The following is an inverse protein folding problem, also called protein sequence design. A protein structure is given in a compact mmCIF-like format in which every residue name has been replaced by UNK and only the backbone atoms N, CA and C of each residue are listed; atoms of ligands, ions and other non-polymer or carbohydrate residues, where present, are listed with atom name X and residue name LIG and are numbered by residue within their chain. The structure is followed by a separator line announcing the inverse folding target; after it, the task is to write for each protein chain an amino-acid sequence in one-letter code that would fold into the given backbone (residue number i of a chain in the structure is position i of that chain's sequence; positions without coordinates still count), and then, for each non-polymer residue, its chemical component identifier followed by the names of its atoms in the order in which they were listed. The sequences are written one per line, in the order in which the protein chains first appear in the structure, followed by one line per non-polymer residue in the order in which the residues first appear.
data_IF_985470758443
#
_entry.id   IF_985470758443
#
_cell.length_a   1.000
_cell.length_b   1.000
_cell.length_c   1.000
_cell.angle_alpha   90.00
_cell.angle_beta   90.00
_cell.angle_gamma   90.00
#
_symmetry.space_group_name_H-M   'P 1'
#
loop_
_entity.id
_entity.type
_entity.pdbx_description
1 polymer ?
#
# COMPACT_ATOMS: atom_id res chain seq x y z
N UNK A 1 59.46 34.37 -14.35
CA UNK A 1 59.01 33.01 -14.31
C UNK A 1 58.37 32.93 -12.64
N UNK A 2 57.11 32.57 -12.46
CA UNK A 2 56.33 31.99 -11.41
C UNK A 2 56.89 31.85 -10.15
N UNK A 3 55.88 32.44 -9.64
CA UNK A 3 53.88 31.56 -9.18
C UNK A 3 53.48 32.28 -8.58
N UNK A 4 52.19 32.37 -8.79
CA UNK A 4 51.01 32.37 -8.12
C UNK A 4 50.99 32.15 -5.68
N UNK A 5 50.45 32.93 -5.69
CA UNK A 5 49.51 33.46 -4.62
C UNK A 5 48.05 32.66 -4.30
N UNK A 6 48.03 31.95 -3.72
CA UNK A 6 47.09 30.87 -3.58
C UNK A 6 46.18 31.33 -2.72
N UNK A 7 45.00 32.15 -2.89
CA UNK A 7 44.29 32.81 -1.77
C UNK A 7 42.79 31.56 -2.05
N UNK A 8 42.81 30.54 -1.70
CA UNK A 8 41.51 29.46 -1.65
C UNK A 8 40.95 29.68 -0.35
N UNK A 9 40.19 30.68 -0.44
CA UNK A 9 38.72 31.16 0.46
C UNK A 9 38.06 29.80 0.27
N UNK A 10 38.45 28.77 1.56
CA UNK A 10 37.56 27.60 2.24
C UNK A 10 35.93 27.83 1.70
N UNK A 11 35.70 27.04 0.90
CA UNK A 11 34.35 26.86 0.67
C UNK A 11 33.58 26.04 1.46
N UNK A 12 33.70 25.85 2.96
CA UNK A 12 33.17 24.77 3.76
C UNK A 12 32.51 25.55 4.52
N UNK A 13 32.12 26.65 4.64
CA UNK A 13 31.52 27.45 5.95
C UNK A 13 30.16 28.11 5.59
N UNK A 14 29.80 27.44 4.76
CA UNK A 14 28.28 27.38 3.68
C UNK A 14 27.70 25.88 4.30
N UNK A 15 27.68 25.70 4.58
CA UNK A 15 26.78 24.16 5.35
C UNK A 15 26.05 24.22 6.52
N UNK A 16 25.17 24.66 6.66
CA UNK A 16 23.96 24.33 7.70
C UNK A 16 22.70 25.57 7.64
N UNK A 17 22.64 26.64 7.82
CA UNK A 17 21.80 27.73 7.12
C UNK A 17 20.70 26.76 6.16
N UNK A 18 20.32 26.17 5.67
CA UNK A 18 19.23 25.79 5.09
C UNK A 18 18.25 26.97 4.44
N UNK A 19 18.59 27.93 3.38
CA UNK A 19 17.78 29.15 3.01
C UNK A 19 16.56 28.71 2.97
N UNK A 20 15.51 28.92 3.83
CA UNK A 20 14.30 29.93 4.05
C UNK A 20 15.08 31.23 3.59
N UNK A 21 14.80 31.42 1.93
CA UNK A 21 14.93 32.82 1.18
C UNK A 21 13.85 33.79 2.56
N UNK A 22 12.96 33.31 3.06
CA UNK A 22 12.64 34.36 3.80
C UNK A 22 12.16 34.09 5.75
N UNK A 23 12.05 34.46 6.57
CA UNK A 23 11.79 34.15 8.25
C UNK A 23 10.49 33.48 7.83
N UNK A 24 10.81 32.26 8.62
CA UNK A 24 9.69 30.75 8.59
C UNK A 24 8.34 31.94 9.11
N UNK A 25 8.84 32.58 10.39
CA UNK A 25 7.34 33.16 10.92
C UNK A 25 6.57 34.32 10.12
N UNK A 26 7.16 35.17 9.19
CA UNK A 26 6.84 36.01 7.96
C UNK A 26 6.41 35.45 6.98
N UNK A 27 6.48 34.28 6.05
CA UNK A 27 6.42 33.28 5.25
C UNK A 27 4.16 32.95 5.71
N UNK A 28 5.16 32.46 7.15
CA UNK A 28 3.50 31.27 7.86
C UNK A 28 2.71 33.05 7.74
N UNK A 29 3.19 34.13 8.60
CA UNK A 29 2.06 35.07 8.53
C UNK A 29 1.92 35.79 7.11
N UNK A 30 2.50 36.22 6.26
CA UNK A 30 1.72 36.41 5.17
C UNK A 30 0.49 35.11 4.63
N UNK A 31 0.94 33.78 4.42
CA UNK A 31 0.15 33.55 3.83
C UNK A 31 -1.17 33.18 4.32
N UNK A 32 -0.95 33.20 6.38
CA UNK A 32 -2.46 33.41 7.03
C UNK A 32 -3.32 34.39 6.95
N UNK A 33 -2.54 35.35 6.37
CA UNK A 33 -2.96 36.33 6.25
C UNK A 33 -3.85 36.89 4.66
N UNK A 34 -2.99 36.59 3.37
CA UNK A 34 -3.54 36.47 2.48
C UNK A 34 -4.30 35.62 1.66
N UNK A 35 -4.12 34.24 2.08
CA UNK A 35 -4.51 32.98 2.04
C UNK A 35 -4.60 32.70 1.18
N UNK A 36 -5.48 31.96 -0.16
CA UNK A 36 -5.52 31.98 -1.60
C UNK A 36 -4.62 33.05 -2.44
N UNK A 37 -4.62 34.42 -2.07
CA UNK A 37 -4.85 35.25 -2.85
C UNK A 37 -2.81 35.47 -2.27
N UNK A 38 -2.42 34.87 -1.84
CA UNK A 38 -0.56 35.17 -1.59
C UNK A 38 -0.28 34.58 -2.82
N UNK A 39 1.13 34.87 -2.94
CA UNK A 39 2.18 34.68 -4.12
C UNK A 39 2.27 33.16 -4.41
N UNK A 40 2.29 32.36 -5.48
CA UNK A 40 1.91 30.93 -5.36
C UNK A 40 3.56 30.46 -5.10
N UNK A 41 4.66 31.13 -5.65
CA UNK A 41 5.94 30.62 -4.81
C UNK A 41 5.93 31.03 -3.35
N UNK A 42 5.14 31.88 -2.63
CA UNK A 42 5.08 31.66 -0.92
C UNK A 42 4.39 30.25 -0.90
N UNK A 43 3.51 29.85 -1.61
CA UNK A 43 2.99 28.45 -1.31
C UNK A 43 3.55 27.58 -1.76
N UNK A 44 4.54 27.79 -2.55
CA UNK A 44 5.34 26.73 -3.49
C UNK A 44 6.39 26.12 -2.19
N UNK A 45 6.74 27.51 -1.79
CA UNK A 45 8.37 27.55 -0.47
C UNK A 45 7.62 27.18 1.05
N UNK A 46 6.24 27.28 0.98
CA UNK A 46 5.58 26.67 2.33
C UNK A 46 5.64 24.88 1.91
N UNK A 47 4.99 24.32 1.10
CA UNK A 47 4.92 22.98 0.74
C UNK A 47 6.39 22.48 0.79
N UNK A 48 7.46 23.13 -0.13
CA UNK A 48 8.79 22.29 -0.13
C UNK A 48 9.53 22.51 0.99
N UNK A 49 9.58 23.64 1.69
CA UNK A 49 10.80 23.74 2.99
C UNK A 49 9.75 23.90 4.29
N UNK A 50 8.55 24.09 4.33
CA UNK A 50 7.99 24.39 5.56
C UNK A 50 7.15 22.32 6.01
N UNK A 51 6.88 22.14 5.01
CA UNK A 51 6.15 20.83 4.87
C UNK A 51 7.12 19.97 4.52
N UNK A 52 8.49 20.36 3.97
CA UNK A 52 9.50 19.54 3.75
C UNK A 52 9.59 18.28 2.23
N UNK A 53 7.82 18.54 1.86
CA UNK A 53 8.01 17.17 0.63
C UNK A 53 8.39 17.67 -1.06
N UNK A 54 8.43 17.12 -1.89
CA UNK A 54 8.40 17.36 -2.96
C UNK A 54 7.23 17.55 -3.53
N UNK A 55 7.28 18.50 -4.46
CA UNK A 55 6.30 19.33 -5.02
C UNK A 55 6.78 19.86 -6.32
N UNK A 56 5.87 19.92 -7.61
CA UNK A 56 6.20 20.15 -8.25
C UNK A 56 4.85 20.71 -9.27
N UNK A 57 5.48 21.69 -10.50
CA UNK A 57 4.08 22.11 -11.40
C UNK A 57 3.24 21.48 -12.33
N UNK A 58 1.90 21.66 -11.76
CA UNK A 58 0.96 21.16 -12.70
C UNK A 58 -0.42 21.96 -13.35
N UNK A 59 -1.37 21.29 -13.97
CA UNK A 59 -2.22 22.55 -14.45
C UNK A 59 -3.20 21.54 -13.75
N UNK A 60 -3.61 22.12 -12.47
CA UNK A 60 -4.73 21.57 -11.47
C UNK A 60 -5.83 21.67 -12.02
N UNK A 61 -6.27 22.74 -12.73
CA UNK A 61 -7.55 22.65 -13.51
C UNK A 61 -7.92 21.82 -14.18
N UNK A 62 -7.03 21.54 -15.10
CA UNK A 62 -6.89 20.47 -16.46
C UNK A 62 -6.82 19.25 -15.47
N UNK A 63 -6.01 18.86 -14.83
CA UNK A 63 -5.49 17.59 -14.01
C UNK A 63 -4.42 16.81 -14.60
N UNK A 64 -3.74 17.75 -15.30
CA UNK A 64 -2.49 17.49 -16.20
C UNK A 64 -1.20 17.66 -15.44
N UNK A 65 -0.44 16.75 -14.54
CA UNK A 65 1.17 17.00 -14.60
C UNK A 65 2.07 16.72 -15.72
N UNK A 66 2.67 17.87 -15.81
CA UNK A 66 3.88 18.20 -17.02
C UNK A 66 5.06 17.66 -16.63
N UNK A 67 5.78 17.27 -15.53
CA UNK A 67 6.68 16.19 -14.59
C UNK A 67 6.54 14.76 -14.80
N UNK A 68 7.69 14.58 -15.00
CA UNK A 68 7.57 13.13 -15.02
C UNK A 68 7.78 12.39 -13.32
N UNK A 69 6.54 12.87 -12.57
CA UNK A 69 6.71 12.73 -10.88
C UNK A 69 7.36 11.59 -10.18
N UNK A 70 6.99 10.02 -11.47
CA UNK A 70 7.79 9.15 -10.66
C UNK A 70 9.04 8.63 -10.24
N UNK A 71 10.04 9.70 -10.89
CA UNK A 71 11.50 9.76 -10.53
C UNK A 71 11.54 10.36 -9.12
N UNK A 72 10.75 11.29 -8.62
CA UNK A 72 10.45 11.98 -6.99
C UNK A 72 9.80 11.44 -6.17
N UNK A 73 9.37 10.15 -6.21
CA UNK A 73 8.54 9.05 -5.23
C UNK A 73 9.42 8.91 -4.37
N UNK A 74 11.03 8.60 -4.30
CA UNK A 74 12.09 7.86 -3.78
C UNK A 74 13.56 8.58 -3.79
N UNK A 75 13.58 10.03 -4.36
CA UNK A 75 14.68 11.06 -4.33
C UNK A 75 14.09 12.40 -4.32
N UNK A 76 14.96 13.30 -3.54
CA UNK A 76 14.31 14.67 -3.64
C UNK A 76 14.26 15.14 -4.59
N UNK A 77 13.59 16.11 -4.94
CA UNK A 77 13.66 17.36 -5.97
C UNK A 77 15.40 18.40 -5.35
N UNK A 78 15.69 18.72 -6.08
CA UNK A 78 16.70 19.49 -5.81
C UNK A 78 16.47 21.16 -5.54
N UNK A 79 16.91 21.59 -4.72
CA UNK A 79 16.83 23.34 -4.79
C UNK A 79 16.70 24.47 -5.73
N UNK A 80 18.19 23.57 -6.99
CA UNK A 80 18.37 24.60 -7.45
C UNK A 80 17.08 24.74 -9.02
N UNK A 81 16.69 23.30 -8.98
CA UNK A 81 15.43 22.65 -9.77
C UNK A 81 13.94 23.61 -9.44
N UNK A 82 13.56 23.62 -7.67
CA UNK A 82 12.47 24.21 -7.41
C UNK A 82 12.95 25.98 -7.37
N UNK A 83 13.75 26.18 -7.63
CA UNK A 83 14.34 27.78 -7.79
C UNK A 83 14.22 27.74 -8.92
N UNK A 84 14.73 27.23 -9.77
CA UNK A 84 14.19 27.51 -11.33
C UNK A 84 12.45 27.62 -11.88
N UNK A 85 12.28 26.82 -11.37
CA UNK A 85 10.48 26.16 -11.60
C UNK A 85 9.53 27.80 -10.49
N UNK A 86 10.16 28.56 -9.80
CA UNK A 86 9.63 29.82 -9.26
C UNK A 86 10.19 30.71 -10.23
N UNK A 87 11.57 30.79 -10.69
CA UNK A 87 12.15 31.90 -11.64
C UNK A 87 11.32 31.95 -12.90
N UNK A 88 11.47 30.73 -13.56
CA UNK A 88 10.46 30.61 -14.89
C UNK A 88 9.00 30.92 -14.39
N UNK A 89 8.18 30.64 -13.14
CA UNK A 89 6.96 31.17 -13.38
C UNK A 89 6.01 29.27 -13.58
N UNK A 90 6.85 28.46 -13.51
CA UNK A 90 6.23 26.98 -14.28
C UNK A 90 5.23 26.90 -12.75
N UNK A 91 5.16 27.36 -11.60
CA UNK A 91 3.56 27.16 -10.58
C UNK A 91 2.67 27.82 -11.22
N UNK A 92 2.33 28.69 -12.14
CA UNK A 92 1.51 29.70 -12.11
C UNK A 92 0.04 28.91 -13.05
N UNK A 93 0.62 27.74 -13.02
CA UNK A 93 -0.92 27.18 -13.30
C UNK A 93 -1.60 26.08 -12.11
N UNK A 94 -0.87 25.94 -10.77
CA UNK A 94 -0.76 25.38 -10.12
C UNK A 94 0.32 24.52 -9.47
N UNK A 95 0.22 23.53 -8.28
CA UNK A 95 1.50 22.88 -7.48
C UNK A 95 0.66 21.46 -7.36
N UNK A 96 1.01 20.68 -7.46
CA UNK A 96 1.33 18.84 -7.27
C UNK A 96 2.15 18.37 -6.38
N UNK A 97 1.69 17.98 -4.92
CA UNK A 97 2.68 17.45 -4.15
C UNK A 97 2.78 16.04 -4.34
N UNK A 98 3.55 15.49 -3.76
CA UNK A 98 4.07 13.67 -3.50
C UNK A 98 3.76 13.42 -2.13
N UNK A 99 2.58 12.70 -1.60
CA UNK A 99 3.14 12.50 -0.34
C UNK A 99 3.88 11.23 -0.35
N UNK A 100 4.23 10.60 1.28
CA UNK A 100 4.80 10.01 1.60
C UNK A 100 6.22 10.69 1.91
N UNK A 101 7.75 10.63 1.88
CA UNK A 101 8.88 10.95 2.38
C UNK A 101 8.71 12.88 2.59
N UNK A 102 8.90 12.52 3.96
CA UNK A 102 9.58 14.20 3.74
C UNK A 102 11.02 14.39 3.64
N UNK A 103 11.46 15.13 2.96
CA UNK A 103 12.80 14.94 2.57
C UNK A 103 13.85 15.79 3.15
N UNK A 104 13.20 17.32 4.00
CA UNK A 104 13.45 18.63 4.44
C UNK A 104 12.84 19.12 5.98
N UNK A 105 13.18 20.19 5.90
CA UNK A 105 12.56 20.70 7.04
C UNK A 105 12.52 19.39 8.69
N UNK A 106 12.31 20.28 9.53
CA UNK A 106 12.10 20.05 10.57
C UNK A 106 11.40 18.37 10.86
N UNK A 107 10.71 18.14 10.35
CA UNK A 107 10.14 16.51 10.04
C UNK A 107 10.62 15.87 9.34
N UNK A 108 11.65 15.85 8.89
CA UNK A 108 12.83 15.39 7.73
C UNK A 108 12.57 13.54 8.47
N UNK A 109 12.73 12.57 7.45
CA UNK A 109 12.45 11.27 7.28
C UNK A 109 11.20 10.48 7.31
N UNK A 110 10.22 11.87 8.36
CA UNK A 110 8.86 11.29 8.23
C UNK A 110 7.62 11.06 7.36
N UNK A 111 6.42 10.74 7.36
CA UNK A 111 5.70 10.38 6.31
C UNK A 111 5.22 11.73 6.28
N UNK A 112 4.62 12.26 5.08
CA UNK A 112 3.33 13.14 4.83
C UNK A 112 2.43 12.63 4.30
N UNK A 113 1.70 11.89 4.96
CA UNK A 113 -0.01 11.19 4.85
C UNK A 113 -0.87 12.18 4.23
N UNK A 114 -1.50 11.76 3.20
CA UNK A 114 -2.57 12.32 2.48
C UNK A 114 -3.69 11.67 2.18
N UNK A 115 -5.02 12.03 3.28
CA UNK A 115 -6.31 11.55 2.55
C UNK A 115 -7.63 12.58 2.19
N UNK A 116 -7.54 11.53 0.56
CA UNK A 116 -8.94 12.46 0.18
C UNK A 116 -10.25 12.05 0.86
N UNK A 117 -11.04 13.33 1.06
CA UNK A 117 -12.63 12.76 1.56
C UNK A 117 -13.66 13.32 0.91
N UNK A 118 -13.87 12.43 0.08
CA UNK A 118 -14.84 12.90 -1.36
C UNK A 118 -16.45 13.29 -0.82
N UNK A 119 -16.80 13.21 0.20
CA UNK A 119 -18.32 13.00 0.58
C UNK A 119 -18.37 13.35 1.89
N UNK A 120 -19.64 14.17 2.66
CA UNK A 120 -19.76 14.78 4.19
C UNK A 120 -19.67 13.56 4.53
N UNK A 121 -20.41 12.12 4.37
CA UNK A 121 -19.72 11.19 5.36
C UNK A 121 -18.67 10.61 5.62
N UNK A 122 -17.61 10.87 4.92
CA UNK A 122 -16.35 10.79 5.02
C UNK A 122 -16.04 12.06 5.78
N UNK A 123 -16.01 12.70 6.15
CA UNK A 123 -15.79 14.31 6.99
C UNK A 123 -16.14 13.59 8.37
N UNK A 124 -17.79 12.84 8.51
CA UNK A 124 -18.05 12.94 9.51
C UNK A 124 -17.22 11.91 10.40
N UNK A 125 -17.08 10.62 9.81
CA UNK A 125 -16.70 9.73 9.76
C UNK A 125 -15.12 10.14 10.49
N UNK A 126 -14.20 10.67 9.54
CA UNK A 126 -12.86 10.98 10.28
C UNK A 126 -12.79 12.47 11.52
N UNK A 127 -13.95 12.86 11.66
CA UNK A 127 -14.47 13.80 12.92
C UNK A 127 -14.69 12.97 13.75
N UNK A 128 -15.14 12.04 13.79
CA UNK A 128 -15.41 10.94 15.13
C UNK A 128 -13.49 9.97 15.47
N UNK A 129 -12.85 9.57 14.33
CA UNK A 129 -11.37 9.43 14.50
C UNK A 129 -10.34 9.95 15.55
N UNK A 130 -10.80 11.25 14.97
CA UNK A 130 -9.80 12.47 15.89
C UNK A 130 -10.69 13.21 16.85
N UNK A 131 -12.28 12.80 17.10
CA UNK A 131 -12.97 13.44 18.25
C UNK A 131 -13.11 14.23 18.52
N UNK A 132 -13.25 15.01 17.20
CA UNK A 132 -14.06 16.28 17.50
C UNK A 132 -14.88 16.49 16.30
N UNK A 133 -15.75 17.86 16.52
CA UNK A 133 -16.82 18.10 16.29
C UNK A 133 -17.12 18.54 14.75
N UNK A 134 -16.40 18.66 14.59
CA UNK A 134 -16.14 19.19 12.76
C UNK A 134 -14.72 19.66 12.12
N UNK A 135 -14.62 19.54 11.29
CA UNK A 135 -13.14 20.07 10.26
C UNK A 135 -12.70 21.36 11.02
N UNK A 136 -13.53 22.27 11.01
CA UNK A 136 -12.81 23.51 12.43
C UNK A 136 -11.99 23.68 13.33
N UNK A 137 -12.67 22.63 14.44
CA UNK A 137 -11.43 21.70 15.25
C UNK A 137 -10.56 20.72 15.09
N UNK A 138 -10.91 19.93 13.82
CA UNK A 138 -9.63 19.32 13.08
C UNK A 138 -8.87 20.05 12.64
N UNK A 139 -9.16 21.21 11.80
CA UNK A 139 -7.96 22.16 10.99
C UNK A 139 -7.30 22.79 12.70
N UNK A 140 -7.46 22.83 13.64
CA UNK A 140 -6.21 23.45 14.26
C UNK A 140 -5.22 22.18 15.12
N UNK A 141 -5.51 20.90 14.11
CA UNK A 141 -4.31 19.87 14.51
C UNK A 141 -3.69 19.68 13.09
N UNK A 142 -4.17 19.39 12.00
CA UNK A 142 -3.97 18.62 10.74
C UNK A 142 -4.04 19.97 10.00
N UNK A 143 -3.44 19.87 8.66
CA UNK A 143 -3.90 20.60 7.29
C UNK A 143 -5.24 20.08 6.69
N UNK A 144 -6.12 21.25 7.10
CA UNK A 144 -7.45 21.03 6.12
C UNK A 144 -7.61 21.75 4.43
N UNK A 145 -7.38 21.09 3.71
CA UNK A 145 -7.80 22.04 2.58
C UNK A 145 -9.37 21.69 2.03
N UNK A 146 -10.00 22.44 1.68
CA UNK A 146 -11.46 22.88 1.45
C UNK A 146 -11.69 23.49 0.44
N UNK A 147 -12.37 23.01 -0.58
CA UNK A 147 -13.19 24.22 -1.72
C UNK A 147 -13.77 25.17 -0.97
N UNK A 148 -14.10 26.49 -1.38
CA UNK A 148 -15.26 27.16 -1.14
C UNK A 148 -16.68 26.81 -1.72
N UNK A 149 -16.62 26.57 -2.49
CA UNK A 149 -17.97 25.84 -3.32
C UNK A 149 -18.31 24.73 -3.15
N UNK A 150 -17.76 23.74 -2.65
CA UNK A 150 -18.34 22.47 -2.23
C UNK A 150 -17.36 22.06 -0.74
N UNK A 151 -18.33 21.96 0.51
CA UNK A 151 -17.91 22.10 1.54
C UNK A 151 -17.96 20.61 1.89
N UNK A 152 -18.56 19.90 1.25
CA UNK A 152 -18.88 18.47 1.58
C UNK A 152 -18.04 17.85 1.34
N UNK A 153 -16.20 18.20 0.40
CA UNK A 153 -15.42 17.17 0.07
C UNK A 153 -13.97 17.80 1.34
N UNK A 154 -13.31 17.17 1.96
CA UNK A 154 -11.97 18.05 1.67
C UNK A 154 -10.85 17.37 1.63
N UNK A 155 -9.59 17.85 1.20
CA UNK A 155 -8.13 17.01 2.09
C UNK A 155 -7.62 17.42 3.13
N UNK A 156 -6.82 16.28 3.68
CA UNK A 156 -6.64 16.19 5.11
C UNK A 156 -4.66 15.62 4.99
N UNK A 157 -3.95 16.53 5.76
CA UNK A 157 -2.90 16.07 6.00
C UNK A 157 -1.95 15.79 7.27
N UNK A 158 -1.18 15.10 7.21
CA UNK A 158 -0.53 14.99 8.72
C UNK A 158 0.35 14.12 8.66
N UNK A 159 1.64 14.23 9.29
CA UNK A 159 3.00 13.89 9.50
C UNK A 159 2.60 12.21 10.17
N UNK A 160 3.14 11.42 10.07
CA UNK A 160 3.39 9.76 10.50
C UNK A 160 5.15 9.74 10.93
N UNK A 161 4.92 8.70 11.70
CA UNK A 161 6.28 7.94 11.96
C UNK A 161 6.14 6.46 11.60
N UNK A 162 4.47 6.12 11.24
CA UNK A 162 4.47 4.56 10.69
C UNK A 162 3.68 5.01 8.88
N UNK A 163 4.07 3.77 8.15
CA UNK A 163 3.79 3.88 6.66
C UNK A 163 2.19 3.16 6.67
N UNK A 164 1.39 4.49 6.06
CA UNK A 164 -0.32 4.11 5.84
C UNK A 164 -0.36 3.20 5.12
N UNK A 165 -1.20 2.60 4.86
CA UNK A 165 -1.53 1.70 3.60
C UNK A 165 -2.40 2.62 2.57
N UNK A 166 -2.26 2.45 1.49
CA UNK A 166 -3.10 2.66 0.48
C UNK A 166 -4.54 2.14 0.58
N UNK A 167 -5.11 3.08 0.11
CA UNK A 167 -6.65 3.35 -0.03
C UNK A 167 -7.34 4.18 -1.30
N UNK A 168 -7.28 3.18 -2.52
CA UNK A 168 -7.90 3.95 -3.68
C UNK A 168 -9.38 4.16 -2.95
N UNK A 169 -10.04 4.85 -4.46
CA UNK A 169 -11.34 5.71 -4.30
C UNK A 169 -12.61 4.51 -4.35
N UNK A 170 -13.34 4.83 -3.70
CA UNK A 170 -14.46 3.29 -4.34
C UNK A 170 -15.41 3.62 -5.42
N UNK A 171 -14.91 4.71 -5.61
CA UNK A 171 -16.44 5.50 -6.61
C UNK A 171 -16.38 4.21 -8.09
N UNK A 172 -16.08 3.59 -8.20
CA UNK A 172 -16.40 2.52 -9.29
C UNK A 172 -17.32 1.53 -9.17
N UNK A 173 -17.20 1.30 -7.86
CA UNK A 173 -18.16 -0.04 -7.60
C UNK A 173 -19.32 -0.19 -6.22
N UNK A 174 -19.47 1.79 -5.96
CA UNK A 174 -20.38 1.76 -4.70
C UNK A 174 -20.51 3.47 -5.00
N UNK A 175 -21.29 3.88 -6.83
CA UNK A 175 -21.04 5.05 -6.67
C UNK A 175 -22.01 5.75 -6.46
N UNK A 176 -23.42 4.86 -6.54
CA UNK A 176 -24.40 5.44 -6.41
C UNK A 176 -24.81 5.42 -4.53
N UNK A 177 -24.26 4.95 -3.49
CA UNK A 177 -24.10 4.86 -1.92
C UNK A 177 -23.26 6.04 -1.72
N UNK A 178 -22.64 6.41 -2.90
CA UNK A 178 -21.37 7.54 -2.35
C UNK A 178 -21.97 8.78 -2.58
N UNK A 179 -22.57 9.24 -3.72
CA UNK A 179 -23.29 9.92 -4.32
C UNK A 179 -24.46 10.06 -3.27
N UNK A 180 -25.18 9.44 -2.55
CA UNK A 180 -26.09 9.10 -1.66
C UNK A 180 -25.80 9.71 -0.10
N UNK A 181 -24.87 9.97 -0.28
CA UNK A 181 -23.92 9.82 0.76
C UNK A 181 -24.05 9.09 2.04
N UNK A 182 -24.31 7.70 1.75
CA UNK A 182 -24.81 6.86 2.63
C UNK A 182 -23.56 5.99 2.98
N UNK A 183 -22.57 5.91 2.21
CA UNK A 183 -21.20 5.55 2.52
C UNK A 183 -20.24 6.40 2.29
N UNK A 184 -18.98 6.45 3.46
CA UNK A 184 -17.64 7.18 3.08
C UNK A 184 -17.17 6.86 2.13
N UNK A 185 -16.84 8.40 0.99
CA UNK A 185 -15.51 7.99 -0.09
C UNK A 185 -14.32 8.65 0.62
N UNK A 186 -13.51 7.55 0.87
CA UNK A 186 -12.23 8.26 1.65
C UNK A 186 -11.04 7.45 1.09
N UNK A 187 -10.05 7.99 0.43
CA UNK A 187 -8.82 8.09 -0.26
C UNK A 187 -7.27 8.29 0.39
N UNK A 188 -6.63 7.48 0.76
CA UNK A 188 -5.33 7.44 2.02
C UNK A 188 -4.18 7.21 0.67
N UNK A 189 -2.99 8.39 0.99
CA UNK A 189 -1.45 8.18 -0.24
C UNK A 189 -0.78 8.46 1.41
N UNK A 190 -0.16 6.97 1.79
CA UNK A 190 0.76 7.79 2.74
C UNK A 190 2.60 7.05 2.29
N UNK A 191 2.68 6.86 0.99
CA UNK A 191 3.76 6.47 0.51
C UNK A 191 3.86 7.09 -1.33
N UNK A 192 4.87 7.94 -1.23
CA UNK A 192 5.17 8.59 -2.86
C UNK A 192 4.46 7.42 -4.03
N UNK A 193 5.12 6.51 -4.06
CA UNK A 193 4.40 5.21 -4.97
C UNK A 193 2.54 5.22 -5.55
N UNK A 194 1.98 5.80 -4.15
CA UNK A 194 0.28 5.85 -3.98
C UNK A 194 -0.29 7.13 -5.37
N UNK A 195 0.60 7.93 -5.82
CA UNK A 195 0.10 9.11 -6.37
C UNK A 195 0.65 10.21 -5.95
N UNK A 196 -0.21 11.16 -6.67
CA UNK A 196 -0.12 12.79 -6.17
C UNK A 196 -1.17 13.59 -5.42
N UNK A 197 -1.35 14.28 -5.01
CA UNK A 197 -2.25 15.33 -4.63
C UNK A 197 -1.84 16.82 -5.19
N UNK A 198 -3.08 17.54 -5.84
CA UNK A 198 -3.12 19.11 -5.94
C UNK A 198 -3.62 19.58 -5.03
N UNK A 199 -2.45 20.53 -4.26
CA UNK A 199 -2.65 21.29 -3.14
C UNK A 199 -3.30 23.03 -3.30
N UNK A 200 -3.59 23.42 -1.94
CA UNK A 200 -3.51 24.95 -2.30
C UNK A 200 -2.27 25.79 -2.72
N UNK A 201 -2.06 26.71 -3.01
CA UNK A 201 -3.85 27.54 -3.46
C UNK A 201 -4.37 27.26 -4.99
N UNK A 202 -3.70 25.94 -5.62
CA UNK A 202 -3.80 25.72 -6.88
C UNK A 202 -5.37 25.42 -7.32
N UNK A 203 -5.65 25.69 -8.21
CA UNK A 203 -7.01 26.11 -9.14
C UNK A 203 -7.80 24.63 -9.64
N UNK A 204 -8.85 24.27 -8.74
CA UNK A 204 -9.41 23.11 -8.62
C UNK A 204 -10.53 22.62 -10.22
N UNK A 205 -11.12 21.73 -10.68
CA UNK A 205 -11.34 21.66 -12.08
C UNK A 205 -12.80 22.42 -12.22
N UNK A 206 -13.33 22.77 -11.08
CA UNK A 206 -14.39 23.76 -11.25
C UNK A 206 -14.01 25.19 -11.06
N UNK A 207 -12.81 25.70 -11.02
CA UNK A 207 -12.49 27.18 -11.39
C UNK A 207 -12.42 27.45 -9.84
N UNK A 208 -12.40 26.66 -8.77
CA UNK A 208 -12.06 27.27 -7.16
C UNK A 208 -10.95 27.09 -6.67
N UNK A 209 -10.46 27.93 -5.74
CA UNK A 209 -9.15 27.48 -5.46
C UNK A 209 -9.22 26.16 -4.44
N UNK A 210 -8.29 25.80 -4.15
CA UNK A 210 -7.66 24.23 -2.92
C UNK A 210 -7.55 25.29 -1.91
N UNK A 211 -8.00 25.80 -0.21
CA UNK A 211 -7.78 26.57 0.70
C UNK A 211 -7.55 25.77 1.90
N UNK A 212 -6.48 25.91 2.72
CA UNK A 212 -5.90 25.41 3.88
C UNK A 212 -6.70 26.45 4.83
N UNK A 213 -7.69 25.35 5.66
CA UNK A 213 -7.87 26.17 7.02
C UNK A 213 -7.41 26.20 7.84
N UNK A 214 -7.38 26.60 8.78
CA UNK A 214 -6.92 26.48 9.94
C UNK A 214 -5.39 26.49 9.92
N UNK A 215 -4.49 25.52 10.61
CA UNK A 215 -3.21 25.38 10.73
C UNK A 215 -2.27 25.10 9.85
N UNK A 216 -1.22 25.94 9.31
CA UNK A 216 -0.08 25.36 8.85
C UNK A 216 0.78 24.55 8.64
N UNK A 217 0.91 24.53 10.10
CA UNK A 217 1.71 23.29 10.94
C UNK A 217 0.99 22.16 11.66
N UNK A 218 1.29 20.84 10.55
CA UNK A 218 0.26 20.14 10.80
C UNK A 218 1.08 19.31 12.13
N UNK A 219 0.26 18.58 13.17
CA UNK A 219 0.81 17.31 14.05
C UNK A 219 1.29 15.96 13.26
N UNK A 220 2.27 14.85 14.21
CA UNK A 220 2.29 14.26 13.99
C UNK A 220 1.46 13.08 14.35
N UNK A 221 0.80 12.26 13.47
CA UNK A 221 -0.51 11.26 14.16
C UNK A 221 0.25 9.95 13.99
N UNK A 222 0.17 8.99 14.94
CA UNK A 222 0.67 7.24 14.81
C UNK A 222 -0.57 6.21 14.40
N UNK A 223 -0.35 5.60 14.19
CA UNK A 223 -0.62 4.31 13.92
C UNK A 223 -2.13 4.28 14.36
N UNK A 224 -2.30 4.89 15.59
CA UNK A 224 -3.71 4.89 16.63
C UNK A 224 -5.21 5.29 15.46
N UNK A 225 -4.58 6.20 14.28
CA UNK A 225 -5.49 6.74 13.21
C UNK A 225 -5.89 5.97 11.85
N UNK A 226 -4.62 5.41 11.65
CA UNK A 226 -4.72 3.96 10.57
C UNK A 226 -5.50 3.23 10.76
N UNK A 227 -6.16 2.48 12.54
CA UNK A 227 -6.67 0.99 12.86
C UNK A 227 -7.80 1.84 13.20
N UNK A 228 -8.48 3.50 13.68
CA UNK A 228 -9.61 3.78 13.49
C UNK A 228 -9.70 4.10 12.03
N UNK A 229 -9.45 4.15 11.38
CA UNK A 229 -9.73 4.64 9.37
C UNK A 229 -9.96 2.87 9.22
N UNK A 230 -9.15 1.85 9.47
CA UNK A 230 -9.58 0.77 9.48
C UNK A 230 -11.11 0.08 9.94
N UNK A 231 -11.73 0.47 11.02
CA UNK A 231 -12.95 0.25 11.30
C UNK A 231 -13.96 1.01 10.90
N UNK A 232 -13.72 2.07 10.34
CA UNK A 232 -14.99 3.02 9.25
C UNK A 232 -14.96 1.86 8.17
N UNK A 233 -14.04 1.39 7.53
CA UNK A 233 -13.41 0.66 6.12
C UNK A 233 -14.31 -0.95 6.41
N UNK A 234 -14.00 -1.53 7.76
CA UNK A 234 -14.94 -2.44 8.19
C UNK A 234 -16.10 -2.58 8.67
N UNK A 235 -16.39 -1.23 9.17
CA UNK A 235 -18.14 -0.90 9.27
C UNK A 235 -19.03 -0.66 8.06
N UNK A 236 -18.22 -0.31 6.68
CA UNK A 236 -18.86 0.10 5.56
C UNK A 236 -18.74 -0.84 4.39
N UNK A 237 -18.04 -1.74 4.80
CA UNK A 237 -17.63 -3.05 3.93
C UNK A 237 -16.75 -2.29 2.72
N UNK A 238 -15.63 -1.05 2.86
CA UNK A 238 -14.84 -0.31 2.27
C UNK A 238 -13.33 -0.89 1.98
N UNK A 239 -12.53 -1.33 0.91
CA UNK A 239 -11.70 -1.83 0.35
C UNK A 239 -10.63 -1.16 0.84
N UNK A 240 -9.33 -1.62 0.91
CA UNK A 240 -7.82 -1.50 1.08
C UNK A 240 -7.01 -1.86 0.16
N UNK A 241 -6.34 -1.01 -0.56
CA UNK A 241 -5.54 -1.81 -1.78
C UNK A 241 -4.32 -2.52 -0.84
N UNK A 242 -4.31 -4.09 -1.41
CA UNK A 242 -3.20 -4.85 -1.48
C UNK A 242 -2.15 -4.07 -2.86
N UNK A 243 -1.74 -3.85 -2.88
CA UNK A 243 -0.34 -3.44 -4.07
C UNK A 243 0.45 -4.52 -4.56
N UNK A 244 0.54 -5.77 -3.49
CA UNK A 244 1.39 -7.06 -3.74
C UNK A 244 0.27 -7.79 -3.58
N UNK A 245 0.68 -9.35 -4.78
CA UNK A 245 -0.60 -10.56 -4.25
C UNK A 245 -0.07 -10.51 -3.09
N UNK A 246 -1.67 -10.57 -2.72
CA UNK A 246 -1.95 -11.72 -1.04
C UNK A 246 -1.37 -12.46 -0.90
N UNK A 247 0.35 -12.87 -0.11
CA UNK A 247 1.02 -14.22 0.18
C UNK A 247 -0.67 -15.72 0.08
N UNK A 248 -0.03 -16.69 -0.37
CA UNK A 248 -0.79 -17.87 0.03
C UNK A 248 -1.08 -18.15 1.04
N UNK A 249 -0.22 -17.68 2.05
CA UNK A 249 -0.37 -18.28 3.27
C UNK A 249 -1.64 -17.79 3.96
N UNK A 250 -1.29 -16.22 3.69
CA UNK A 250 -2.26 -15.26 4.26
C UNK A 250 -3.67 -15.13 3.82
N UNK A 251 -4.41 -15.99 2.93
CA UNK A 251 -5.40 -16.56 1.88
C UNK A 251 -6.38 -17.88 2.96
N UNK A 252 -4.88 -18.69 3.68
CA UNK A 252 -6.08 -19.25 4.87
C UNK A 252 -5.91 -19.16 6.14
N UNK A 253 -5.11 -17.48 6.53
CA UNK A 253 -5.42 -17.56 8.13
C UNK A 253 -6.67 -17.36 8.34
N UNK A 254 -7.32 -17.39 9.86
CA UNK A 254 -8.82 -17.53 9.80
C UNK A 254 -9.29 -16.07 10.05
N UNK A 255 -8.42 -15.52 10.07
CA UNK A 255 -8.86 -14.10 9.98
C UNK A 255 -8.74 -13.22 8.95
N UNK A 256 -8.55 -13.79 7.78
CA UNK A 256 -8.30 -13.08 6.77
C UNK A 256 -9.44 -13.09 6.03
N UNK A 257 -10.37 -11.68 5.25
CA UNK A 257 -11.74 -11.87 4.19
C UNK A 257 -11.12 -10.94 3.03
N UNK A 258 -11.50 -11.60 1.70
CA UNK A 258 -11.81 -10.67 0.47
C UNK A 258 -12.80 -9.88 0.36
N UNK A 259 -13.02 -8.39 1.11
CA UNK A 259 -14.05 -7.88 0.99
C UNK A 259 -14.31 -7.56 -1.43
N UNK A 260 -15.43 -7.21 -1.65
CA UNK A 260 -16.25 -6.57 -3.05
C UNK A 260 -15.11 -5.72 -3.64
N UNK A 261 -14.43 -6.39 -4.53
CA UNK A 261 -13.94 -5.24 -5.50
C UNK A 261 -12.50 -5.58 -4.87
N UNK A 262 -11.76 -6.74 -4.26
CA UNK A 262 -10.71 -6.69 -4.47
C UNK A 262 -9.53 -8.19 -5.01
N UNK A 263 -10.31 -8.19 -6.31
CA UNK A 263 -10.15 -9.34 -7.03
C UNK A 263 -10.02 -11.11 -6.38
N UNK A 264 -11.29 -10.37 -5.27
CA UNK A 264 -11.98 -11.73 -5.00
C UNK A 264 -12.24 -13.03 -5.83
N UNK A 265 -12.34 -12.76 -7.24
CA UNK A 265 -11.48 -13.93 -8.80
C UNK A 265 -10.47 -14.06 -8.24
N UNK A 266 -9.35 -13.43 -8.41
CA UNK A 266 -7.79 -13.65 -8.14
C UNK A 266 -7.82 -14.73 -7.01
N UNK A 267 -7.81 -14.07 -5.77
CA UNK A 267 -8.23 -14.66 -4.54
C UNK A 267 -8.52 -16.32 -4.24
N UNK A 268 -9.79 -16.47 -4.94
CA UNK A 268 -10.52 -17.65 -4.49
C UNK A 268 -9.36 -18.14 -5.43
N UNK A 269 -9.58 -17.84 -7.22
CA UNK A 269 -8.44 -18.73 -7.97
C UNK A 269 -7.49 -19.42 -7.24
N UNK A 270 -6.58 -18.44 -7.04
CA UNK A 270 -5.50 -18.77 -5.86
C UNK A 270 -5.51 -20.00 -4.64
N UNK A 271 -6.75 -19.65 -3.92
CA UNK A 271 -7.06 -21.00 -3.18
C UNK A 271 -7.16 -22.07 -3.67
N UNK A 272 -8.01 -22.40 -4.99
CA UNK A 272 -8.63 -23.37 -5.44
C UNK A 272 -7.30 -24.09 -6.42
N UNK A 273 -6.74 -23.17 -6.78
CA UNK A 273 -4.84 -24.04 -7.41
C UNK A 273 -4.44 -24.28 -6.05
N UNK A 274 -4.29 -23.62 -5.31
CA UNK A 274 -3.47 -24.53 -3.94
C UNK A 274 -4.03 -25.55 -3.66
N UNK A 275 -5.61 -25.49 -3.37
CA UNK A 275 -5.92 -26.75 -2.50
C UNK A 275 -6.14 -28.21 -4.04
N UNK A 276 -5.64 -27.71 -5.05
CA UNK A 276 -6.11 -29.09 -6.45
C UNK A 276 -4.63 -29.35 -6.48
N UNK A 277 -3.43 -28.52 -6.46
CA UNK A 277 -2.06 -29.46 -6.02
C UNK A 277 -1.88 -29.71 -5.39
N UNK A 278 -2.69 -29.39 -3.81
CA UNK A 278 -1.85 -30.26 -2.36
C UNK A 278 -2.60 -31.67 -2.32
N UNK A 279 -4.16 -31.42 -2.75
CA UNK A 279 -4.70 -32.51 -2.45
C UNK A 279 -5.75 -33.24 -3.48
N UNK A 280 -5.16 -33.03 -5.03
CA UNK A 280 -5.87 -33.97 -5.77
C UNK A 280 -5.04 -35.30 -5.88
N UNK A 281 -3.76 -35.73 -5.18
CA UNK A 281 -3.12 -37.28 -5.06
C UNK A 281 -3.84 -37.62 -3.76
N UNK A 282 -4.31 -37.37 -3.27
CA UNK A 282 -5.62 -37.83 -1.86
C UNK A 282 -6.70 -37.80 -2.29
N UNK A 283 -7.27 -36.49 -2.68
CA UNK A 283 -8.80 -36.22 -2.83
C UNK A 283 -9.51 -36.05 -3.85
N UNK A 284 -10.33 -36.90 -4.31
CA UNK A 284 -11.56 -36.23 -5.50
C UNK A 284 -11.81 -34.76 -5.57
N UNK A 285 -11.39 -34.78 -7.25
CA UNK A 285 -11.76 -32.63 -7.48
C UNK A 285 -13.03 -32.41 -6.81
N UNK A 286 -14.51 -33.45 -6.91
CA UNK A 286 -15.53 -32.54 -6.47
C UNK A 286 -14.89 -32.71 -4.55
N UNK A 287 -14.58 -33.17 -3.59
CA UNK A 287 -14.54 -33.00 -2.47
C UNK A 287 -13.46 -31.57 -2.70
N UNK A 288 -12.52 -31.66 -3.43
CA UNK A 288 -11.57 -29.99 -3.21
C UNK A 288 -12.50 -28.98 -3.73
N UNK A 289 -13.61 -29.26 -4.56
CA UNK A 289 -14.60 -28.13 -4.84
C UNK A 289 -15.27 -27.85 -3.48
N UNK A 290 -15.70 -28.65 -2.98
CA UNK A 290 -16.89 -28.12 -2.30
C UNK A 290 -15.82 -27.68 -0.77
N UNK A 291 -14.54 -28.10 -0.64
CA UNK A 291 -13.87 -27.07 0.31
C UNK A 291 -13.47 -25.51 -0.15
N UNK A 292 -13.56 -25.56 -1.52
CA UNK A 292 -13.27 -24.05 -1.99
C UNK A 292 -14.32 -23.34 -2.47
N UNK A 293 -15.45 -24.34 -2.08
CA UNK A 293 -16.89 -23.44 -2.30
C UNK A 293 -17.12 -22.73 -0.74
N UNK A 294 -16.62 -23.77 0.33
CA UNK A 294 -16.80 -23.38 1.76
C UNK A 294 -15.91 -22.21 2.22
N UNK A 295 -14.47 -21.96 1.78
CA UNK A 295 -13.75 -20.77 1.73
C UNK A 295 -14.46 -19.74 0.70
N UNK A 296 -15.10 -19.71 -0.06
CA UNK A 296 -15.49 -18.54 -0.61
C UNK A 296 -16.65 -18.41 0.13
N UNK A 297 -17.85 -18.53 0.74
CA UNK A 297 -18.32 -18.47 1.51
C UNK A 297 -17.62 -17.94 2.42
N UNK A 298 -16.64 -18.30 3.28
CA UNK A 298 -16.01 -18.14 5.00
C UNK A 298 -15.21 -16.32 4.83
N UNK A 299 -14.63 -16.51 3.20
CA UNK A 299 -13.50 -15.97 2.88
C UNK A 299 -13.69 -14.41 2.24
N UNK A 300 -14.82 -14.93 1.23
CA UNK A 300 -15.51 -13.83 0.53
C UNK A 300 -16.52 -13.15 1.03
N UNK A 301 -16.37 -11.17 1.06
CA UNK A 301 -17.56 -10.78 1.20
C UNK A 301 -18.32 -9.49 0.63
N UNK A 302 -19.17 -9.77 -0.37
CA UNK A 302 -19.81 -11.35 -0.42
C UNK A 302 -19.16 -12.11 -1.09
N UNK A 303 -19.46 -13.37 -0.71
CA UNK A 303 -19.16 -14.82 -1.41
C UNK A 303 -19.45 -14.38 -3.29
N UNK A 304 -18.47 -14.78 -3.90
CA UNK A 304 -18.94 -15.11 -4.98
C UNK A 304 -20.54 -15.90 -5.53
N UNK A 305 -21.11 -15.42 -6.31
CA UNK A 305 -22.05 -16.28 -7.00
C UNK A 305 -21.64 -17.19 -7.75
N UNK A 306 -22.69 -18.49 -7.40
CA UNK A 306 -22.13 -19.81 -8.11
C UNK A 306 -21.94 -19.75 -9.35
N UNK A 307 -22.19 -19.49 -10.26
CA UNK A 307 -21.87 -19.08 -11.69
C UNK A 307 -20.28 -18.66 -12.06
N UNK A 308 -20.12 -17.23 -11.15
CA UNK A 308 -18.82 -16.99 -10.85
C UNK A 308 -17.63 -17.94 -10.27
N UNK A 309 -18.35 -18.41 -8.85
CA UNK A 309 -17.65 -19.62 -8.84
C UNK A 309 -17.59 -20.90 -9.54
N UNK A 310 -17.99 -21.24 -10.51
CA UNK A 310 -18.01 -22.35 -11.19
C UNK A 310 -16.75 -21.85 -12.69
N UNK A 311 -17.17 -20.80 -13.16
CA UNK A 311 -15.93 -20.10 -13.90
C UNK A 311 -14.76 -20.45 -13.28
N UNK A 312 -13.95 -19.92 -12.14
CA UNK A 312 -12.99 -19.63 -11.44
C UNK A 312 -12.58 -21.41 -11.28
N UNK A 313 -13.16 -21.82 -10.67
CA UNK A 313 -13.12 -23.24 -10.40
C UNK A 313 -13.11 -24.16 -11.75
N UNK A 314 -12.95 -23.98 -13.13
CA UNK A 314 -12.66 -24.44 -14.65
C UNK A 314 -11.54 -23.49 -14.91
N UNK A 315 -11.25 -22.33 -14.28
CA UNK A 315 -9.88 -21.74 -14.47
C UNK A 315 -8.62 -21.93 -13.55
N UNK A 316 -8.93 -22.93 -12.51
CA UNK A 316 -8.26 -22.83 -11.43
C UNK A 316 -7.97 -24.45 -12.37
N UNK A 317 -8.56 -25.36 -12.76
CA UNK A 317 -8.26 -26.93 -13.18
C UNK A 317 -7.28 -26.60 -14.61
N UNK A 318 -7.82 -25.89 -15.53
CA UNK A 318 -7.04 -25.46 -16.52
C UNK A 318 -5.69 -24.83 -16.35
N UNK A 319 -5.84 -24.37 -15.40
CA UNK A 319 -4.82 -23.87 -15.03
C UNK A 319 -3.37 -24.84 -15.04
N UNK A 320 -3.71 -25.44 -13.57
CA UNK A 320 -3.25 -26.72 -13.14
C UNK A 320 -3.09 -27.62 -14.16
N UNK A 321 -3.62 -28.10 -15.09
CA UNK A 321 -3.75 -29.09 -16.36
C UNK A 321 -2.67 -28.41 -17.21
N UNK A 322 -2.59 -27.56 -17.54
CA UNK A 322 -1.40 -26.63 -18.38
C UNK A 322 0.15 -26.41 -17.89
N UNK A 323 -0.03 -26.82 -16.36
CA UNK A 323 1.27 -26.39 -15.78
C UNK A 323 1.87 -28.12 -15.71
N UNK A 324 1.33 -29.08 -15.08
CA UNK A 324 1.74 -30.06 -15.36
C UNK A 324 1.79 -30.61 -16.67
N UNK A 325 1.24 -30.43 -18.04
CA UNK A 325 1.76 -30.72 -19.30
C UNK A 325 2.79 -29.75 -19.41
N UNK A 326 2.73 -28.20 -19.46
CA UNK A 326 4.54 -27.69 -19.37
C UNK A 326 5.55 -28.47 -18.47
N UNK A 327 5.45 -28.79 -17.13
CA UNK A 327 6.55 -29.75 -16.49
C UNK A 327 6.73 -30.95 -17.43
N UNK A 328 6.43 -31.72 -17.93
CA UNK A 328 6.36 -32.75 -19.15
C UNK A 328 7.35 -32.36 -20.06
N UNK A 329 6.81 -31.29 -21.11
CA UNK A 329 7.95 -30.65 -22.06
C UNK A 329 9.04 -30.31 -21.89
N UNK A 330 9.65 -29.58 -20.29
CA UNK A 330 10.59 -29.15 -20.61
C UNK A 330 11.91 -30.08 -19.84
N UNK A 331 11.26 -31.38 -19.71
CA UNK A 331 12.46 -32.61 -18.90
C UNK A 331 13.30 -32.95 -19.74
N UNK A 332 13.21 -32.86 -21.23
CA UNK A 332 14.36 -33.52 -21.97
C UNK A 332 15.37 -32.94 -22.68
N UNK A 333 15.85 -32.12 -21.57
CA UNK A 333 17.49 -31.37 -21.81
C UNK A 333 18.00 -31.04 -19.94
N UNK A 334 19.01 -31.94 -20.33
CA UNK A 334 20.31 -31.79 -19.44
C UNK A 334 20.36 -31.41 -17.78
N UNK A 335 19.38 -32.06 -16.85
CA UNK A 335 20.28 -31.72 -15.44
C UNK A 335 19.52 -32.97 -14.50
N UNK A 336 19.43 -34.16 -15.20
CA UNK A 336 18.55 -35.26 -14.35
C UNK A 336 19.78 -36.11 -13.64
N UNK A 337 21.00 -36.15 -13.76
CA UNK A 337 22.12 -37.34 -12.78
C UNK A 337 22.69 -36.40 -11.46
N UNK A 338 22.51 -35.07 -11.34
CA UNK A 338 23.22 -34.40 -10.28
C UNK A 338 22.35 -34.22 -9.21
N UNK A 339 21.24 -33.77 -9.31
CA UNK A 339 20.09 -33.80 -8.41
C UNK A 339 19.14 -35.25 -7.76
N UNK A 340 19.32 -36.07 -8.71
CA UNK A 340 18.78 -37.61 -8.36
C UNK A 340 19.73 -38.22 -7.61
N UNK A 341 21.03 -38.33 -7.55
CA UNK A 341 21.90 -39.01 -6.83
C UNK A 341 22.17 -38.05 -5.19
N UNK A 342 21.91 -37.08 -5.13
CA UNK A 342 22.23 -36.66 -3.51
C UNK A 342 20.85 -36.72 -2.62
N UNK A 343 19.32 -36.59 -3.75
CA UNK A 343 18.33 -36.80 -2.90
C UNK A 343 18.10 -38.59 -2.60
N UNK A 344 18.59 -39.01 -3.58
CA UNK A 344 18.47 -40.84 -3.52
C UNK A 344 19.14 -41.29 -2.29
N UNK A 345 20.45 -40.37 -2.30
CA UNK A 345 21.33 -40.92 -0.89
C UNK A 345 20.79 -40.57 0.26
N UNK A 346 19.94 -39.59 0.35
CA UNK A 346 19.34 -39.28 1.62
C UNK A 346 18.08 -40.05 1.89
N UNK A 347 17.53 -40.50 1.47
CA UNK A 347 16.35 -41.51 1.37
C UNK A 347 16.96 -42.50 1.86
N UNK A 348 17.79 -42.91 0.89
CA UNK A 348 18.37 -44.55 1.52
C UNK A 348 19.01 -44.53 2.66
N UNK A 349 19.45 -43.20 3.43
CA UNK A 349 20.28 -43.41 4.51
C UNK A 349 19.21 -43.73 5.62
N UNK A 350 18.13 -42.65 5.60
CA UNK A 350 17.01 -42.68 6.58
C UNK A 350 16.10 -44.00 6.66
N UNK A 351 16.02 -44.46 5.21
CA UNK A 351 15.17 -46.49 5.18
C UNK A 351 16.41 -46.63 5.62
N UNK A 352 17.72 -47.05 5.78
CA UNK A 352 18.54 -48.11 6.39
C UNK A 352 18.59 -47.41 8.26
N UNK A 353 18.33 -46.51 8.24
CA UNK A 353 18.60 -46.29 9.92
C UNK A 353 17.32 -46.38 10.56
N UNK A 354 15.78 -46.27 9.68
CA UNK A 354 14.72 -46.94 10.02
C UNK A 354 14.59 -48.59 9.99
N UNK A 355 15.14 -49.23 9.25
CA UNK A 355 15.07 -50.54 9.60
C UNK A 355 15.88 -51.15 10.35
N UNK A 356 17.45 -50.48 10.66
CA UNK A 356 18.11 -51.41 11.72
C UNK A 356 17.49 -51.01 12.90
N UNK A 357 16.63 -49.92 13.34
CA UNK A 357 16.02 -49.71 14.48
C UNK A 357 14.97 -50.47 14.75
N UNK A 358 14.02 -51.41 13.36
CA UNK A 358 13.11 -52.14 13.56
C UNK A 358 13.66 -53.66 13.88
N UNK A 359 14.93 -53.96 13.40
CA UNK A 359 14.90 -55.27 13.45
C UNK A 359 15.68 -55.40 14.78
N UNK A 360 16.62 -54.67 15.54
CA UNK A 360 16.76 -54.58 17.03
C UNK A 360 16.05 -54.81 18.43
N UNK A 361 14.93 -54.28 17.81
CA UNK A 361 13.66 -54.26 18.52
C UNK A 361 12.71 -55.68 18.60
N UNK A 362 12.81 -56.37 19.41
CA UNK A 362 11.97 -57.82 19.10
C UNK A 362 10.84 -57.63 19.85
N UNK A 363 10.61 -56.51 20.16
CA UNK A 363 9.02 -56.01 20.88
C UNK A 363 7.77 -55.81 19.47
N UNK A 364 8.38 -55.44 18.43
CA UNK A 364 7.37 -54.82 17.28
C UNK A 364 6.85 -55.88 16.32
N UNK A 365 7.28 -57.24 17.27
CA UNK A 365 5.92 -58.27 15.78
C UNK A 365 4.33 -58.15 16.23
N UNK A 366 4.18 -56.94 17.21
CA UNK A 366 2.52 -56.48 17.45
C UNK A 366 2.13 -56.20 15.94
N UNK A 367 1.00 -56.14 15.87
CA UNK A 367 0.54 -56.04 14.48
C UNK A 367 0.05 -54.31 14.74
N UNK A 368 -0.64 -54.33 15.66
CA UNK A 368 -1.32 -52.59 16.22
C UNK A 368 0.31 -51.83 16.55
N UNK A 369 1.19 -52.41 17.24
CA UNK A 369 2.38 -51.19 17.05
C UNK A 369 3.13 -50.89 15.61
N UNK A 370 2.92 -51.76 14.86
CA UNK A 370 3.42 -51.91 13.73
C UNK A 370 2.46 -50.45 12.88
N UNK A 371 1.01 -50.74 13.24
CA UNK A 371 0.30 -49.57 12.55
C UNK A 371 0.81 -48.20 12.99
N UNK A 372 0.80 -48.06 14.33
CA UNK A 372 1.24 -47.13 15.03
C UNK A 372 2.55 -46.48 14.50
N UNK A 373 3.37 -47.23 14.24
CA UNK A 373 4.89 -46.48 13.72
C UNK A 373 4.55 -46.54 12.24
N UNK A 374 3.48 -47.16 11.37
CA UNK A 374 3.46 -46.81 10.19
C UNK A 374 3.07 -45.22 10.21
N UNK A 375 2.45 -45.06 11.15
CA UNK A 375 1.46 -43.42 11.14
C UNK A 375 2.73 -42.27 11.33
N UNK A 376 3.24 -42.76 12.78
CA UNK A 376 4.10 -42.23 13.03
C UNK A 376 5.41 -41.62 12.20
N UNK A 377 6.11 -42.70 11.16
CA UNK A 377 6.79 -42.74 10.03
C UNK A 377 6.19 -41.65 8.84
N UNK A 378 4.74 -42.35 8.51
CA UNK A 378 4.11 -40.71 8.03
C UNK A 378 4.19 -39.46 8.53
N UNK A 379 4.20 -38.90 9.86
CA UNK A 379 4.32 -37.83 10.26
C UNK A 379 5.46 -38.04 10.38
N UNK A 380 6.55 -38.05 10.62
CA UNK A 380 8.29 -37.49 10.33
C UNK A 380 8.57 -37.43 9.12
N UNK A 381 7.79 -38.13 8.24
CA UNK A 381 8.48 -37.98 7.05
C UNK A 381 8.07 -36.44 6.45
N UNK A 382 6.40 -36.27 6.94
CA UNK A 382 5.69 -34.93 6.33
C UNK A 382 6.23 -33.81 7.40
N UNK A 383 6.77 -33.95 8.35
CA UNK A 383 7.57 -32.75 9.06
C UNK A 383 9.15 -32.62 8.66
N UNK A 384 10.52 -33.71 8.35
CA UNK A 384 11.04 -33.54 7.70
C UNK A 384 10.78 -32.47 6.08
N UNK A 385 9.94 -32.82 5.75
CA UNK A 385 9.58 -32.27 3.91
C UNK A 385 8.76 -30.64 4.46
N UNK A 386 9.40 -30.26 5.55
CA UNK A 386 8.74 -28.75 5.54
C UNK A 386 10.07 -28.25 6.01
N UNK A 387 11.12 -28.54 6.06
CA UNK A 387 12.66 -28.28 6.38
C UNK A 387 12.90 -28.02 5.02
#
# INVERSE_FOLDING_TARGET
MTSLSDNIISHDNLKTNELLPHNKDDLLNNLKQMGPTADINDWADFWFYIIGVNIFPADTKNKVTYEKWSEWQNNSISIDLHCEWKETNKYSKGIALIPGKVWRGPNKDKLFVFIDLDNQKAIDEVCKVFNCKDLAFLSDYVIVEQHNDDKSKAHFYFYSNHVFSKKSADANKLKDEIDTNEIPAIEVKGLGQHGVAYCSPSVHKNGYNYEIIGTLEPKTCGKGVEDLLFKIYKKYGLCIDNESKIPIEKLFDDDFVVCRGHNRHEALLRIMTSLIKRNKPILGLEQIKKMSYALNEKKCIPPLEDNEFEKQWKCAIKFIDRKLNKDFDTSDSNNNQIISSTKQKRVTLIERAAEEILDNNHFLNNPRIKRIFCIIKMVFILMAAKL
#
